data_IF_821126200005
#
_entry.id   IF_821126200005
#
_cell.length_a   1.000
_cell.length_b   1.000
_cell.length_c   1.000
_cell.angle_alpha   90.00
_cell.angle_beta   90.00
_cell.angle_gamma   90.00
#
_symmetry.space_group_name_H-M   'P 1'
#
loop_
_entity.id
_entity.type
_entity.pdbx_description
1 polymer ?
#
# COMPACT_ATOMS: atom_id res chain seq x y z
N UNK A 1 -5.25 -10.78 -6.88
CA UNK A 1 -6.43 -8.99 -6.87
C UNK A 1 -7.03 -8.77 -5.96
N UNK A 2 -7.25 -7.69 -5.90
CA UNK A 2 -8.39 -7.12 -4.60
C UNK A 2 -9.63 -7.34 -4.61
N UNK A 3 -10.30 -7.79 -3.78
CA UNK A 3 -11.93 -7.62 -3.83
C UNK A 3 -12.46 -6.59 -4.40
N UNK A 4 -13.65 -6.80 -6.22
CA UNK A 4 -13.84 -5.53 -6.64
C UNK A 4 -14.17 -4.38 -5.54
N UNK A 5 -14.99 -4.97 -4.34
CA UNK A 5 -15.50 -3.81 -3.88
C UNK A 5 -14.12 -2.58 -3.32
N UNK A 6 -13.35 -2.78 -3.28
CA UNK A 6 -12.29 -1.72 -2.54
C UNK A 6 -11.20 -1.76 -3.70
N UNK A 7 -11.08 -2.35 -5.05
CA UNK A 7 -10.31 -1.45 -6.11
C UNK A 7 -10.34 -0.01 -6.42
N UNK A 8 -11.45 0.52 -5.93
CA UNK A 8 -11.18 1.46 -6.09
C UNK A 8 -10.04 3.02 -5.16
N UNK A 9 -9.56 1.84 -3.76
CA UNK A 9 -9.12 2.72 -3.02
C UNK A 9 -7.33 2.35 -3.66
N UNK A 10 -7.06 1.55 -4.55
CA UNK A 10 -6.27 1.42 -5.09
C UNK A 10 -6.35 1.97 -6.79
N UNK A 11 -4.35 2.36 -6.98
CA UNK A 11 -4.50 3.08 -8.58
C UNK A 11 -3.12 1.74 -8.92
N UNK A 12 -3.17 1.83 -10.33
CA UNK A 12 -2.61 0.66 -11.61
C UNK A 12 -1.78 1.69 -12.24
N UNK A 13 -0.60 2.57 -11.81
CA UNK A 13 0.66 2.76 -11.96
C UNK A 13 1.70 1.87 -12.72
N UNK A 14 2.01 2.40 -13.95
CA UNK A 14 2.95 1.64 -14.64
C UNK A 14 4.29 1.22 -13.33
N UNK A 15 4.49 -0.14 -13.92
CA UNK A 15 5.72 -0.42 -12.74
C UNK A 15 6.97 0.36 -13.06
N UNK A 16 7.49 1.00 -14.05
CA UNK A 16 8.42 2.43 -14.53
C UNK A 16 7.88 3.44 -13.68
N UNK A 17 6.78 3.78 -13.64
CA UNK A 17 6.59 5.32 -12.87
C UNK A 17 6.82 4.97 -11.12
N UNK A 18 6.08 3.77 -10.77
CA UNK A 18 6.58 3.16 -9.13
C UNK A 18 7.82 3.11 -9.10
N UNK A 19 9.26 2.55 -9.73
CA UNK A 19 10.52 2.60 -9.86
C UNK A 19 11.10 3.68 -9.61
N UNK A 20 10.81 4.36 -10.54
CA UNK A 20 11.27 6.32 -10.35
C UNK A 20 10.71 6.67 -9.29
N UNK A 21 9.67 7.24 -8.93
CA UNK A 21 9.26 7.10 -7.50
C UNK A 21 9.91 6.91 -6.37
N UNK A 22 10.48 5.46 -6.34
CA UNK A 22 11.12 4.30 -4.95
C UNK A 22 12.23 5.01 -5.44
N UNK A 23 12.93 5.74 -6.15
CA UNK A 23 14.60 6.28 -6.77
C UNK A 23 14.91 6.96 -5.23
N UNK A 24 14.14 7.98 -5.01
CA UNK A 24 14.17 8.93 -4.00
C UNK A 24 13.44 8.29 -2.68
N UNK A 25 13.60 7.24 -2.44
CA UNK A 25 13.31 6.84 -1.03
C UNK A 25 13.70 5.68 -0.52
N UNK A 26 15.16 5.03 -1.56
CA UNK A 26 16.17 4.59 -1.39
C UNK A 26 16.64 4.22 0.19
N UNK A 27 16.72 5.71 0.42
CA UNK A 27 17.03 5.64 1.88
C UNK A 27 17.02 5.14 3.41
N UNK A 28 15.38 4.47 3.04
CA UNK A 28 14.70 4.11 3.84
C UNK A 28 14.50 2.26 4.47
N UNK A 29 15.31 1.96 3.29
CA UNK A 29 15.72 0.10 3.22
C UNK A 29 14.55 -0.67 2.53
N UNK A 30 14.70 -0.23 1.37
CA UNK A 30 13.66 -0.93 0.79
C UNK A 30 14.20 -2.22 -0.07
N UNK A 31 15.37 -2.47 0.31
CA UNK A 31 16.25 -3.88 -0.49
C UNK A 31 15.30 -4.96 0.07
N UNK A 32 15.12 -5.57 -1.14
CA UNK A 32 14.16 -7.04 -0.92
C UNK A 32 13.14 -6.72 -0.74
N UNK A 33 12.26 -5.70 -1.06
CA UNK A 33 10.74 -5.21 -1.03
C UNK A 33 9.97 -5.20 -2.47
N UNK A 34 9.35 -5.79 -2.64
CA UNK A 34 8.63 -6.38 -4.25
C UNK A 34 7.12 -5.22 -4.08
N UNK A 35 7.00 -4.03 -4.80
CA UNK A 35 5.90 -3.46 -4.95
C UNK A 35 5.17 -4.10 -5.37
N UNK A 36 3.60 -4.19 -4.56
CA UNK A 36 2.72 -5.04 -4.90
C UNK A 36 1.04 -4.78 -4.81
N UNK A 37 1.07 -3.15 -4.00
CA UNK A 37 0.07 -2.17 -4.48
C UNK A 37 0.03 -1.14 -4.69
N UNK A 38 -0.21 -0.02 -5.02
CA UNK A 38 -0.17 1.46 -4.51
C UNK A 38 -1.53 2.29 -4.36
N UNK A 39 -1.93 2.41 -3.36
CA UNK A 39 -3.02 3.23 -2.74
C UNK A 39 -3.47 4.87 -3.79
N UNK A 40 -4.55 4.98 -3.79
CA UNK A 40 -4.73 6.20 -4.47
C UNK A 40 -4.30 7.24 -3.95
N UNK A 41 -3.48 7.32 -2.53
CA UNK A 41 -3.06 8.46 -2.07
C UNK A 41 -1.41 8.51 -2.73
N UNK A 42 -0.94 7.48 -3.10
CA UNK A 42 0.43 6.63 -3.63
C UNK A 42 1.37 5.81 -2.58
N UNK A 43 0.54 5.81 -1.44
CA UNK A 43 1.18 4.92 -0.14
C UNK A 43 1.29 3.06 -1.51
N UNK A 44 2.68 2.90 -0.97
CA UNK A 44 3.36 1.43 -1.52
C UNK A 44 3.26 0.46 -0.15
N UNK A 45 2.65 -0.65 -0.86
CA UNK A 45 2.74 -2.11 0.20
C UNK A 45 3.28 -2.76 -0.61
N UNK A 46 4.29 -3.94 -0.15
CA UNK A 46 5.35 -4.50 -0.24
C UNK A 46 5.47 -5.95 -0.31
N UNK A 47 5.76 -6.94 -0.78
CA UNK A 47 5.99 -8.33 -0.28
C UNK A 47 7.59 -7.92 0.26
N UNK A 48 7.84 -8.63 1.27
CA UNK A 48 9.04 -8.90 1.65
C UNK A 48 9.41 -10.19 1.53
N UNK A 49 10.76 -10.63 1.29
CA UNK A 49 11.75 -11.58 1.40
C UNK A 49 10.90 -12.88 1.67
N UNK A 50 10.46 -12.60 3.46
CA UNK A 50 10.35 -13.34 4.61
C UNK A 50 8.42 -13.41 4.26
N UNK A 51 7.74 -13.15 2.94
CA UNK A 51 6.36 -12.84 3.55
C UNK A 51 5.33 -11.99 4.07
N UNK A 52 6.25 -11.54 4.41
CA UNK A 52 5.88 -10.30 5.61
C UNK A 52 5.16 -9.42 4.40
N UNK A 53 4.12 -8.56 4.76
CA UNK A 53 3.43 -7.11 4.14
C UNK A 53 4.71 -5.74 4.49
N UNK A 54 5.11 -4.95 4.12
CA UNK A 54 5.74 -4.21 3.87
C UNK A 54 4.31 -2.89 3.66
N UNK A 55 4.79 -1.51 4.58
CA UNK A 55 3.73 -0.17 3.73
C UNK A 55 4.63 0.83 4.20
N UNK A 56 4.80 1.46 2.88
CA UNK A 56 5.38 2.90 2.68
C UNK A 56 4.84 3.71 2.86
N UNK A 57 4.49 4.53 3.57
CA UNK A 57 3.59 5.59 3.96
C UNK A 57 4.61 6.91 3.63
N UNK A 58 3.70 7.97 2.16
CA UNK A 58 4.27 8.69 1.49
C UNK A 58 3.76 9.80 2.59
N UNK A 59 2.96 9.86 3.15
CA UNK A 59 2.77 11.38 4.10
C UNK A 59 3.69 11.70 4.78
N UNK A 60 3.93 10.58 6.17
CA UNK A 60 4.93 10.24 7.03
C UNK A 60 6.21 9.82 6.78
N UNK A 61 6.27 9.16 5.87
CA UNK A 61 8.18 9.21 5.59
C UNK A 61 8.06 7.71 6.37
N UNK A 62 7.61 7.02 6.21
CA UNK A 62 7.77 5.71 7.48
C UNK A 62 7.51 4.55 6.72
N UNK A 63 8.58 3.86 6.74
CA UNK A 63 8.39 2.16 6.22
C UNK A 63 7.73 1.21 7.22
N UNK A 64 7.03 0.43 7.59
CA UNK A 64 6.69 -0.03 9.00
C UNK A 64 6.04 -1.10 8.22
N UNK A 65 5.99 -2.47 9.38
CA UNK A 65 5.32 -4.03 9.13
C UNK A 65 3.94 -3.97 9.31
N UNK A 66 3.10 -4.31 8.64
CA UNK A 66 1.59 -3.74 8.67
C UNK A 66 0.94 -5.41 9.22
N UNK A 67 1.78 -6.26 8.13
CA UNK A 67 0.95 -7.28 8.24
C UNK A 67 2.04 -9.26 8.23
N UNK A 68 1.98 -10.23 8.73
CA UNK A 68 2.89 -11.32 8.80
C UNK A 68 2.71 -12.31 7.30
N UNK A 69 1.72 -11.70 6.29
CA UNK A 69 1.66 -12.54 5.15
C UNK A 69 0.36 -11.63 4.01
N UNK A 70 0.53 -11.36 2.93
CA UNK A 70 -0.56 -10.72 1.86
C UNK A 70 -1.95 -11.25 1.98
N UNK A 71 -2.58 -12.36 2.43
CA UNK A 71 -3.54 -12.86 2.81
C UNK A 71 -3.97 -12.18 4.19
N UNK A 72 -3.51 -12.11 5.19
CA UNK A 72 -3.56 -11.19 6.69
C UNK A 72 -4.30 -9.47 6.20
N UNK A 73 -3.02 -9.33 5.30
CA UNK A 73 -3.24 -7.64 4.64
C UNK A 73 -4.83 -7.57 3.75
N UNK A 74 -5.13 -8.74 3.22
CA UNK A 74 -6.36 -8.36 2.19
C UNK A 74 -7.43 -9.05 3.21
N UNK A 75 -7.37 -9.44 4.29
CA UNK A 75 -8.44 -9.88 5.54
C UNK A 75 -8.49 -8.60 6.35
N UNK A 76 -7.65 -7.81 7.01
CA UNK A 76 -7.27 -6.39 7.79
C UNK A 76 -8.72 -5.46 7.25
N UNK A 77 -8.83 -5.55 4.98
CA UNK A 77 -8.90 -4.43 4.86
C UNK A 77 -10.60 -4.55 4.31
N UNK A 78 -10.73 -6.42 5.29
CA UNK A 78 -12.78 -5.91 5.78
C UNK A 78 -12.56 -5.71 6.59
N UNK A 79 -11.93 -4.88 7.65
CA UNK A 79 -12.13 -3.96 8.84
C UNK A 79 -12.40 -2.65 8.52
N UNK A 80 -13.13 -1.62 8.48
CA UNK A 80 -13.68 -0.02 8.26
C UNK A 80 -12.11 0.61 8.85
N UNK A 81 -12.04 0.68 10.22
CA UNK A 81 -10.89 0.85 10.97
C UNK A 81 -9.74 0.72 10.25
N UNK A 82 -9.46 -0.17 9.82
CA UNK A 82 -7.83 -0.30 9.42
C UNK A 82 -8.20 -0.24 7.43
N UNK A 83 -9.02 -0.14 6.81
CA UNK A 83 -9.44 0.51 5.97
C UNK A 83 -9.14 1.98 5.75
N UNK A 84 -9.38 3.06 7.11
CA UNK A 84 -9.20 4.21 6.99
C UNK A 84 -7.78 4.44 7.26
N UNK A 85 -7.16 3.66 8.04
CA UNK A 85 -5.77 3.66 9.04
C UNK A 85 -4.94 3.97 7.76
N UNK A 86 -4.69 2.35 6.35
CA UNK A 86 -3.84 2.32 5.87
C UNK A 86 -4.52 2.56 4.57
N UNK A 87 -5.72 3.45 4.27
CA UNK A 87 -5.72 3.53 2.71
C UNK A 87 -6.60 5.24 3.11
N UNK A 88 -7.02 5.76 4.00
CA UNK A 88 -7.74 6.57 4.24
C UNK A 88 -9.04 6.64 2.76
N UNK A 89 -9.72 5.58 3.56
CA UNK A 89 -10.75 5.34 2.84
C UNK A 89 -11.60 6.22 2.71
N UNK A 90 -12.21 6.68 3.92
CA UNK A 90 -13.16 7.80 4.17
C UNK A 90 -13.07 9.29 3.28
N UNK A 91 -11.62 9.44 2.87
CA UNK A 91 -11.22 10.47 2.17
C UNK A 91 -11.41 10.00 0.38
N UNK A 92 -11.25 8.83 0.32
CA UNK A 92 -11.25 8.27 -1.44
C UNK A 92 -12.78 8.19 -1.38
N UNK A 93 -13.36 8.13 -0.62
CA UNK A 93 -14.90 7.82 -0.87
C UNK A 93 -15.78 9.12 -1.12
N UNK A 94 -14.96 10.28 0.10
CA UNK A 94 -15.23 11.55 -0.15
C UNK A 94 -15.27 12.36 -1.43
N UNK A 95 -14.13 12.45 -1.92
CA UNK A 95 -13.13 12.75 -3.44
C UNK A 95 -14.38 12.42 -4.46
N UNK A 96 -15.14 11.26 -4.42
CA UNK A 96 -16.07 10.74 -5.65
C UNK A 96 -16.92 11.06 -5.62
N UNK A 97 -17.64 11.90 -4.51
CA UNK A 97 -18.89 12.83 -4.84
C UNK A 97 -18.99 14.12 -5.06
#
# INVERSE_FOLDING_TARGET
>A
EWPHDYQFLFIEPPANEVAEALDGWKWIGLDGLEPAAVSAFGDIFFRAGDGSVRHLDMLDGKLTRIAGHWAEFQADLQNEARRDELLLAGLVVAARK
#
